data_IF_285392840217
#
_entry.id   IF_285392840217
#
_cell.length_a   1.000
_cell.length_b   1.000
_cell.length_c   1.000
_cell.angle_alpha   90.00
_cell.angle_beta   90.00
_cell.angle_gamma   90.00
#
_symmetry.space_group_name_H-M   'P 1'
#
loop_
_entity.id
_entity.type
_entity.pdbx_description
1 polymer ?
#
# COMPACT_ATOMS: atom_id res chain seq x y z
N UNK A 1 8.44 -18.11 24.52
CA UNK A 1 8.59 -19.00 25.87
C UNK A 1 7.93 -19.00 27.04
N UNK A 2 8.15 -18.17 27.61
CA UNK A 2 7.13 -17.44 28.93
C UNK A 2 5.68 -18.01 28.83
N UNK A 3 5.09 -18.11 27.96
CA UNK A 3 3.38 -18.57 27.47
C UNK A 3 3.30 -19.84 27.02
N UNK A 4 4.38 -20.71 26.88
CA UNK A 4 4.19 -22.37 26.96
C UNK A 4 4.93 -22.78 27.51
N UNK A 5 4.09 -23.63 28.32
CA UNK A 5 5.06 -24.37 29.11
C UNK A 5 6.04 -25.62 28.71
N UNK A 6 5.38 -26.55 28.09
CA UNK A 6 5.63 -27.23 27.34
C UNK A 6 6.60 -26.86 25.48
N UNK A 7 7.49 -27.89 25.33
CA UNK A 7 8.27 -27.42 23.88
C UNK A 7 7.33 -28.26 23.17
N UNK A 8 6.94 -28.95 23.43
CA UNK A 8 6.02 -29.48 22.06
C UNK A 8 4.45 -28.26 21.56
N UNK A 9 4.27 -27.88 22.82
CA UNK A 9 3.11 -26.88 22.38
C UNK A 9 3.89 -25.82 21.15
N UNK A 10 4.87 -24.94 21.47
CA UNK A 10 5.74 -24.05 20.98
C UNK A 10 6.35 -24.77 19.29
N UNK A 11 6.60 -26.39 19.22
CA UNK A 11 6.97 -26.93 18.28
C UNK A 11 5.46 -26.52 17.44
N UNK A 12 4.06 -26.72 18.01
CA UNK A 12 3.38 -26.67 17.66
C UNK A 12 2.72 -25.67 16.49
N UNK A 13 3.11 -24.35 17.74
CA UNK A 13 2.60 -23.41 16.99
C UNK A 13 3.67 -22.63 16.04
N UNK A 14 4.84 -22.85 15.99
CA UNK A 14 6.34 -22.65 14.95
C UNK A 14 5.58 -23.68 13.69
N UNK A 15 5.04 -24.97 13.90
CA UNK A 15 4.85 -25.90 12.69
C UNK A 15 3.30 -25.12 11.63
N UNK A 16 2.65 -24.42 12.46
CA UNK A 16 1.61 -24.00 11.66
C UNK A 16 1.70 -22.81 11.53
N UNK A 17 2.54 -21.86 11.93
CA UNK A 17 3.22 -20.67 11.11
C UNK A 17 4.02 -20.72 9.87
N UNK A 18 5.08 -21.40 9.93
CA UNK A 18 5.76 -21.66 8.86
C UNK A 18 5.43 -22.54 7.71
N UNK A 19 3.87 -23.80 8.40
CA UNK A 19 3.45 -24.48 6.72
C UNK A 19 2.15 -23.35 6.52
N UNK A 20 1.86 -22.36 6.86
CA UNK A 20 1.08 -21.37 6.29
C UNK A 20 1.41 -20.14 5.78
N UNK A 21 2.60 -19.75 6.49
CA UNK A 21 3.46 -19.18 5.32
C UNK A 21 4.27 -19.96 3.76
N UNK A 22 4.26 -20.89 3.94
CA UNK A 22 4.88 -21.59 2.96
C UNK A 22 3.31 -21.56 1.43
N UNK A 23 2.33 -22.12 2.24
CA UNK A 23 0.95 -22.06 1.58
C UNK A 23 1.09 -20.57 0.67
N UNK A 24 1.15 -19.62 1.58
CA UNK A 24 1.00 -18.17 1.80
C UNK A 24 2.10 -17.58 0.06
N UNK A 25 3.11 -18.15 0.14
CA UNK A 25 4.44 -17.83 -0.67
C UNK A 25 4.27 -19.00 -2.17
N UNK A 26 3.34 -19.92 -1.91
CA UNK A 26 3.39 -21.00 -3.17
C UNK A 26 2.15 -20.20 -3.77
N UNK A 27 1.41 -19.77 -3.78
CA UNK A 27 0.12 -18.70 -4.00
C UNK A 27 0.94 -17.72 -4.98
N UNK A 28 1.77 -16.65 -3.67
CA UNK A 28 2.26 -15.54 -4.35
C UNK A 28 3.28 -15.88 -5.75
N UNK A 29 3.83 -17.07 -5.43
CA UNK A 29 4.56 -17.59 -6.50
C UNK A 29 3.22 -17.95 -8.01
N UNK A 30 2.44 -17.95 -7.94
CA UNK A 30 1.23 -18.52 -8.59
C UNK A 30 1.31 -16.92 -9.29
N UNK A 31 0.89 -15.95 -8.83
CA UNK A 31 0.50 -14.67 -9.23
C UNK A 31 1.75 -14.41 -10.33
N UNK A 32 2.96 -14.33 -9.56
CA UNK A 32 3.95 -13.73 -10.16
C UNK A 32 4.35 -14.27 -11.39
N UNK A 33 4.14 -15.90 -11.42
CA UNK A 33 4.49 -16.68 -12.46
C UNK A 33 3.19 -16.00 -13.68
N UNK A 34 2.18 -16.07 -13.08
CA UNK A 34 0.51 -15.57 -14.01
C UNK A 34 1.21 -14.24 -14.43
N UNK A 35 0.75 -12.88 -13.41
CA UNK A 35 0.65 -11.64 -13.94
C UNK A 35 2.00 -10.88 -14.09
N UNK A 36 3.30 -10.95 -13.69
CA UNK A 36 4.69 -10.76 -14.29
C UNK A 36 5.34 -11.46 -15.28
N UNK A 37 5.34 -12.56 -15.25
CA UNK A 37 6.18 -13.40 -16.07
C UNK A 37 5.65 -13.57 -17.30
N UNK A 38 4.00 -13.34 -17.02
CA UNK A 38 3.22 -14.26 -18.14
C UNK A 38 3.75 -15.42 -18.89
N UNK A 39 3.71 -16.88 -17.92
CA UNK A 39 3.63 -17.98 -18.03
C UNK A 39 2.96 -18.25 -18.75
N UNK A 40 2.63 -19.88 -19.57
CA UNK A 40 1.52 -19.83 -20.16
C UNK A 40 0.79 -21.04 -18.65
N UNK A 41 -0.56 -21.55 -18.31
CA UNK A 41 -1.04 -22.14 -16.99
C UNK A 41 -0.37 -23.62 -17.25
N UNK A 42 -0.58 -23.78 -18.34
CA UNK A 42 0.30 -25.64 -18.96
C UNK A 42 1.48 -26.00 -18.09
N UNK A 43 2.34 -24.67 -17.83
CA UNK A 43 3.34 -24.81 -17.57
C UNK A 43 3.49 -24.25 -15.32
N UNK A 44 2.69 -23.48 -15.30
CA UNK A 44 2.28 -23.21 -13.75
C UNK A 44 1.35 -23.93 -13.49
N UNK A 45 0.64 -24.10 -14.16
CA UNK A 45 -0.26 -25.36 -13.07
C UNK A 45 0.84 -27.24 -12.31
N UNK A 46 1.61 -27.15 -13.04
CA UNK A 46 2.13 -28.41 -12.49
C UNK A 46 2.99 -27.97 -11.64
N UNK A 47 3.71 -27.28 -11.94
CA UNK A 47 4.70 -26.56 -11.17
C UNK A 47 4.73 -26.31 -9.54
N UNK A 48 3.59 -25.20 -9.85
CA UNK A 48 3.14 -24.58 -8.68
C UNK A 48 2.62 -25.87 -7.58
N UNK A 49 1.79 -26.88 -8.40
CA UNK A 49 0.49 -27.47 -7.64
C UNK A 49 1.50 -28.77 -7.32
N UNK A 50 2.99 -28.76 -7.22
CA UNK A 50 4.01 -29.95 -6.73
C UNK A 50 3.92 -29.21 -5.85
N UNK A 51 4.42 -27.87 -5.56
CA UNK A 51 4.66 -27.24 -4.12
C UNK A 51 3.31 -26.79 -3.36
N UNK A 52 2.92 -26.87 -3.73
CA UNK A 52 1.30 -26.37 -2.86
C UNK A 52 0.75 -27.97 -2.20
N UNK A 53 0.96 -29.15 -2.85
CA UNK A 53 0.54 -30.85 -2.65
C UNK A 53 1.92 -30.74 -1.07
N UNK A 54 2.76 -30.06 -1.60
CA UNK A 54 3.66 -30.60 -0.93
C UNK A 54 3.42 -29.97 1.07
N UNK A 55 3.21 -28.30 0.81
CA UNK A 55 2.79 -27.62 1.24
C UNK A 55 1.41 -28.03 2.18
N UNK A 56 0.60 -28.30 1.22
CA UNK A 56 -0.52 -28.76 2.16
C UNK A 56 -0.51 -30.33 2.85
N UNK A 57 0.14 -30.96 2.71
CA UNK A 57 0.16 -32.38 3.24
C UNK A 57 0.98 -32.06 4.50
N UNK A 58 1.97 -30.99 4.46
CA UNK A 58 2.75 -30.69 5.72
C UNK A 58 1.89 -29.54 6.83
N UNK A 59 0.88 -28.68 6.17
CA UNK A 59 -0.04 -27.68 6.85
C UNK A 59 -1.16 -28.77 7.50
N UNK A 60 -1.70 -30.17 7.00
CA UNK A 60 -2.52 -31.05 7.42
C UNK A 60 -1.99 -31.86 8.61
N UNK A 61 -0.44 -32.07 8.54
CA UNK A 61 0.03 -32.91 9.50
C UNK A 61 0.61 -31.84 11.08
N UNK A 62 0.37 -30.70 10.70
CA UNK A 62 0.31 -30.08 11.63
C UNK A 62 -1.23 -28.99 12.22
N UNK A 63 -1.91 -29.90 11.67
CA UNK A 63 -3.28 -29.38 12.25
C UNK A 63 -3.40 -29.95 13.30
N UNK A 64 -3.21 -30.95 13.51
CA UNK A 64 -3.93 -31.78 14.90
C UNK A 64 -2.90 -31.07 16.17
N UNK A 65 -2.22 -30.33 15.78
CA UNK A 65 -1.49 -29.69 16.97
C UNK A 65 -1.72 -28.15 17.22
N UNK A 66 -3.18 -27.64 16.24
CA UNK A 66 -3.45 -26.27 16.52
C UNK A 66 -3.99 -26.00 18.39
N UNK A 67 -4.57 -27.08 18.33
CA UNK A 67 -5.01 -27.46 19.93
C UNK A 67 -4.00 -26.85 21.00
N UNK A 68 -2.88 -27.71 21.05
CA UNK A 68 -1.47 -27.74 21.63
C UNK A 68 -1.30 -26.58 21.68
N UNK A 69 -0.85 -25.53 20.78
CA UNK A 69 -0.32 -24.32 20.74
C UNK A 69 -0.22 -23.13 19.74
N UNK A 70 -0.63 -24.61 18.46
CA UNK A 70 -1.00 -23.53 16.85
C UNK A 70 -1.75 -22.67 16.68
N UNK A 71 -3.04 -22.64 17.61
CA UNK A 71 -4.02 -21.14 17.99
C UNK A 71 -3.37 -19.89 18.07
N UNK A 72 -2.57 -20.00 18.47
CA UNK A 72 -1.74 -18.37 19.27
C UNK A 72 -1.08 -17.75 17.66
N UNK A 73 -0.78 -18.23 16.97
CA UNK A 73 0.37 -17.78 15.72
C UNK A 73 -1.17 -17.34 14.31
N UNK A 74 -2.00 -18.02 14.67
CA UNK A 74 -3.02 -17.87 13.75
C UNK A 74 -4.17 -16.51 14.35
N UNK A 75 -3.98 -16.53 16.06
CA UNK A 75 -4.97 -15.58 16.75
C UNK A 75 -3.99 -14.22 16.19
N UNK A 76 -2.68 -14.44 16.64
CA UNK A 76 -1.60 -12.68 16.33
C UNK A 76 -2.05 -12.68 14.73
N UNK A 77 -1.83 -13.11 13.83
CA UNK A 77 -2.30 -12.97 12.37
C UNK A 77 -3.76 -12.67 11.94
N UNK A 78 -4.64 -12.79 12.90
CA UNK A 78 -6.05 -12.22 12.82
C UNK A 78 -5.64 -11.17 13.13
N UNK A 79 -5.20 -10.45 14.33
CA UNK A 79 -4.95 -9.06 15.25
C UNK A 79 -4.29 -8.36 14.05
N UNK A 80 -3.42 -9.20 13.23
CA UNK A 80 -2.34 -7.86 12.71
C UNK A 80 -3.09 -8.07 11.51
N UNK A 81 -3.75 -8.66 10.67
CA UNK A 81 -4.92 -9.11 9.18
C UNK A 81 -5.72 -7.89 9.32
N UNK A 82 -6.14 -7.86 10.59
CA UNK A 82 -7.55 -6.78 10.99
C UNK A 82 -7.10 -5.49 11.28
N UNK A 83 -5.74 -5.21 11.91
CA UNK A 83 -4.86 -4.06 11.63
C UNK A 83 -4.69 -3.18 10.39
N UNK A 84 -3.94 -4.01 9.91
CA UNK A 84 -3.84 -3.92 8.50
C UNK A 84 -5.04 -3.71 7.34
N UNK A 85 -5.97 -3.99 7.50
CA UNK A 85 -7.45 -4.04 6.81
C UNK A 85 -7.45 -2.93 7.33
N UNK A 86 -8.11 -2.84 8.12
CA UNK A 86 -8.62 -1.42 8.65
C UNK A 86 -7.56 0.21 8.42
N UNK A 87 -6.25 -0.69 8.54
CA UNK A 87 -5.35 1.01 8.06
C UNK A 87 -5.61 1.05 6.70
N UNK A 88 -5.74 0.29 5.75
CA UNK A 88 -5.62 -0.09 4.30
C UNK A 88 -6.99 1.10 3.87
N UNK A 89 -8.14 0.62 4.81
CA UNK A 89 -9.37 1.11 4.21
C UNK A 89 -9.34 3.01 5.10
N UNK A 90 -8.42 2.54 5.70
CA UNK A 90 -8.63 4.66 6.61
C UNK A 90 -7.98 5.13 5.77
N UNK A 91 -6.76 4.96 5.34
CA UNK A 91 -6.29 5.62 4.29
C UNK A 91 -6.65 5.66 2.63
N UNK A 92 -7.63 4.69 2.17
CA UNK A 92 -8.16 5.25 1.17
C UNK A 92 -9.07 5.91 1.41
N UNK A 93 -9.95 6.05 2.36
CA UNK A 93 -11.20 6.64 2.48
C UNK A 93 -10.37 8.31 2.88
N UNK A 94 -8.93 8.51 3.32
CA UNK A 94 -8.69 9.48 4.05
C UNK A 94 -8.26 10.36 2.73
N UNK A 95 -7.34 9.62 1.69
CA UNK A 95 -6.96 9.91 0.33
C UNK A 95 -8.28 9.84 -0.71
N UNK A 96 -9.48 9.33 -0.73
CA UNK A 96 -10.56 9.94 -1.22
C UNK A 96 -10.87 11.31 -1.12
N UNK A 97 -11.12 11.27 0.23
CA UNK A 97 -11.92 12.46 0.55
C UNK A 97 -10.62 13.88 0.37
N UNK A 98 -9.45 13.74 0.51
CA UNK A 98 -8.25 15.04 0.23
C UNK A 98 -8.14 15.21 -1.58
N UNK A 99 -8.93 13.97 -2.19
CA UNK A 99 -8.69 14.43 -3.82
C UNK A 99 -10.18 15.33 -3.71
N UNK A 100 -11.17 14.66 -3.51
CA UNK A 100 -12.85 15.11 -3.69
C UNK A 100 -13.14 16.82 -2.98
N UNK A 101 -12.03 16.86 -2.47
CA UNK A 101 -11.70 18.37 -1.48
C UNK A 101 -11.44 19.12 -2.11
N UNK A 102 -10.53 19.02 -3.68
CA UNK A 102 -9.53 19.66 -4.02
C UNK A 102 -10.23 20.69 -5.39
N UNK A 103 -10.04 22.23 -5.15
CA UNK A 103 -10.70 22.96 -5.95
C UNK A 103 -9.79 22.67 -7.73
N UNK A 104 -10.74 22.12 -8.53
CA UNK A 104 -10.22 22.18 -9.83
C UNK A 104 -9.06 23.66 -9.95
N UNK A 105 -8.15 23.58 -10.82
CA UNK A 105 -7.22 24.44 -11.36
C UNK A 105 -7.58 25.37 -11.88
N UNK A 106 -8.88 25.12 -13.04
CA UNK A 106 -9.70 25.89 -14.07
C UNK A 106 -10.13 27.15 -13.37
N UNK A 107 -11.03 26.74 -12.13
CA UNK A 107 -12.24 27.45 -11.45
C UNK A 107 -11.51 28.00 -10.70
N UNK A 108 -9.94 28.00 -9.87
CA UNK A 108 -8.96 28.88 -9.19
C UNK A 108 -8.69 29.92 -10.03
N UNK A 109 -8.32 29.35 -11.43
CA UNK A 109 -7.94 30.36 -12.46
C UNK A 109 -8.73 31.36 -12.50
N UNK A 110 -10.19 30.81 -12.82
CA UNK A 110 -11.35 31.30 -13.07
C UNK A 110 -11.16 32.77 -12.38
N UNK A 111 -11.58 32.13 -10.86
CA UNK A 111 -11.59 33.40 -9.67
C UNK A 111 -10.42 34.22 -9.53
N UNK A 112 -9.17 33.99 -9.84
CA UNK A 112 -8.00 35.05 -9.60
C UNK A 112 -8.13 36.07 -10.36
N UNK A 113 -8.77 36.58 -11.70
CA UNK A 113 -9.24 37.75 -11.74
C UNK A 113 -10.06 38.89 -10.63
N UNK A 114 -11.05 37.92 -10.22
CA UNK A 114 -12.02 38.70 -9.21
C UNK A 114 -11.23 39.21 -8.17
N UNK A 115 -10.53 37.87 -7.55
CA UNK A 115 -9.71 38.30 -6.16
C UNK A 115 -8.95 39.59 -5.99
N UNK A 116 -8.62 40.11 -7.00
CA UNK A 116 -7.58 41.56 -6.35
C UNK A 116 -6.43 41.02 -5.80
N UNK A 117 -5.92 39.83 -5.92
CA UNK A 117 -4.57 39.45 -4.99
C UNK A 117 -3.28 40.39 -5.65
N UNK A 118 -2.45 40.44 -4.90
CA UNK A 118 -1.44 41.57 -5.32
C UNK A 118 -0.20 40.86 -6.13
N UNK A 119 0.13 40.76 -7.07
CA UNK A 119 1.51 39.74 -7.25
C UNK A 119 2.91 40.72 -6.91
N UNK A 120 3.72 38.94 -6.73
CA UNK A 120 5.13 39.83 -6.17
C UNK A 120 6.18 39.47 -7.00
N UNK A 121 7.23 39.96 -7.50
CA UNK A 121 7.80 39.62 -8.36
C UNK A 121 9.05 38.03 -7.98
N UNK A 122 9.18 37.46 -9.16
CA UNK A 122 9.74 36.10 -8.90
C UNK A 122 8.89 34.57 -8.78
N UNK A 123 9.54 33.52 -8.57
CA UNK A 123 8.80 32.28 -8.65
C UNK A 123 8.96 31.52 -7.59
N UNK A 124 7.57 31.27 -7.31
CA UNK A 124 7.24 30.11 -6.02
C UNK A 124 7.24 28.65 -6.21
N UNK A 125 7.55 27.71 -6.17
CA UNK A 125 7.41 26.19 -6.01
C UNK A 125 6.57 25.76 -5.28
N UNK A 126 5.52 25.24 -5.52
CA UNK A 126 4.06 24.22 -4.32
C UNK A 126 4.45 23.11 -5.09
N UNK A 127 4.92 22.56 -3.60
CA UNK A 127 4.94 21.13 -4.03
C UNK A 127 3.75 19.89 -3.63
N UNK A 128 3.53 18.98 -4.30
CA UNK A 128 2.11 18.47 -3.91
C UNK A 128 2.41 17.41 -4.26
N UNK A 129 1.14 16.21 -3.89
CA UNK A 129 1.56 14.64 -4.11
C UNK A 129 0.59 14.16 -5.07
N UNK A 130 0.24 15.43 -6.09
CA UNK A 130 -0.37 14.48 -7.23
C UNK A 130 -0.44 16.43 -7.65
N UNK A 131 -0.10 15.77 -9.27
CA UNK A 131 -0.71 16.39 -10.79
C UNK A 131 -1.60 17.12 -10.76
N UNK A 132 -2.74 16.41 -9.67
CA UNK A 132 -4.40 16.98 -10.09
C UNK A 132 -5.02 18.03 -9.43
N UNK A 133 -5.49 18.94 -9.40
CA UNK A 133 -5.96 19.85 -8.90
C UNK A 133 -5.27 21.18 -8.30
N UNK A 134 -5.58 22.14 -7.41
CA UNK A 134 -4.64 23.24 -6.92
C UNK A 134 -4.42 22.75 -5.71
N UNK A 135 -3.26 22.85 -5.41
CA UNK A 135 -1.97 22.64 -4.14
C UNK A 135 -2.66 22.78 -3.36
N UNK A 136 -3.11 22.53 -2.11
CA UNK A 136 -3.67 23.05 -0.75
C UNK A 136 -2.48 23.79 -0.31
N UNK A 137 -1.17 23.76 -0.76
CA UNK A 137 -0.36 25.00 -0.02
C UNK A 137 0.00 26.03 -0.22
N UNK A 138 -0.67 25.81 -2.48
CA UNK A 138 -1.08 27.71 -2.74
C UNK A 138 -2.22 28.08 -2.38
N UNK A 139 -3.34 27.34 -1.91
CA UNK A 139 -4.54 27.45 -1.02
C UNK A 139 -4.24 28.67 0.27
N UNK A 140 -3.45 28.06 0.74
CA UNK A 140 -3.08 28.27 2.05
C UNK A 140 -2.15 29.76 1.85
N UNK A 141 -1.39 29.58 1.11
CA UNK A 141 -0.74 30.87 0.90
C UNK A 141 -1.63 32.05 0.63
N UNK A 142 -2.12 31.73 -0.83
CA UNK A 142 -3.25 32.98 -0.96
C UNK A 142 -3.96 33.07 -0.26
N UNK A 143 -4.78 32.64 1.06
CA UNK A 143 -5.58 32.61 1.94
C UNK A 143 -4.89 33.47 2.94
N UNK A 144 -3.71 33.06 3.90
CA UNK A 144 -3.53 34.10 4.72
C UNK A 144 -2.21 34.78 4.26
N UNK A 145 -1.36 34.74 3.52
CA UNK A 145 -0.43 36.09 2.82
C UNK A 145 -1.26 36.82 1.90
N UNK A 146 -2.50 36.51 1.18
CA UNK A 146 -2.97 37.88 0.43
C UNK A 146 -2.07 37.74 -1.07
N UNK A 147 -0.96 36.98 -1.43
CA UNK A 147 -0.10 37.46 -2.31
C UNK A 147 -0.12 36.04 -3.08
N UNK A 148 0.12 36.28 -4.43
CA UNK A 148 0.61 35.71 -5.49
C UNK A 148 2.06 36.04 -6.22
N UNK A 149 2.69 35.12 -6.19
CA UNK A 149 4.21 35.29 -7.59
C UNK A 149 3.35 35.69 -8.73
N UNK A 150 4.50 35.99 -9.66
CA UNK A 150 4.25 36.32 -11.16
C UNK A 150 4.42 34.80 -11.47
N UNK A 151 5.32 33.91 -11.43
CA UNK A 151 5.72 32.77 -11.57
C UNK A 151 5.50 31.71 -10.40
N UNK A 152 4.16 30.94 -10.64
CA UNK A 152 3.62 29.83 -9.81
C UNK A 152 4.42 28.33 -10.29
N UNK A 153 4.96 27.34 -9.99
CA UNK A 153 5.07 26.33 -10.40
C UNK A 153 4.76 25.15 -9.59
N UNK A 154 3.93 24.26 -9.63
CA UNK A 154 3.45 22.84 -9.60
C UNK A 154 4.40 21.24 -9.68
N UNK A 155 5.31 21.26 -8.30
CA UNK A 155 6.11 20.35 -8.10
C UNK A 155 5.45 18.98 -7.67
N UNK A 156 5.32 17.91 -8.77
CA UNK A 156 5.15 16.65 -7.67
C UNK A 156 6.20 15.61 -8.29
N UNK A 157 6.48 15.07 -6.93
CA UNK A 157 7.72 14.33 -7.06
C UNK A 157 6.49 12.67 -6.69
N UNK A 158 6.88 11.83 -7.87
CA UNK A 158 6.46 10.40 -7.72
C UNK A 158 7.99 9.32 -7.84
N UNK A 159 7.38 8.38 -7.51
CA UNK A 159 8.42 7.50 -6.65
C UNK A 159 7.75 6.23 -7.98
N UNK A 160 8.81 5.83 -8.56
CA UNK A 160 8.76 4.63 -9.40
C UNK A 160 9.47 3.49 -9.44
N UNK A 161 8.60 2.65 -9.35
CA UNK A 161 9.38 1.29 -9.20
C UNK A 161 10.84 0.96 -10.36
N UNK A 162 11.38 1.58 -11.34
CA UNK A 162 12.21 2.03 -12.11
C UNK A 162 13.27 2.63 -11.67
N UNK A 163 14.56 1.83 -12.12
CA UNK A 163 16.09 2.30 -11.73
C UNK A 163 16.32 3.72 -12.18
N UNK A 164 15.72 3.89 -13.63
CA UNK A 164 15.65 4.49 -14.46
C UNK A 164 14.86 5.07 -15.02
N UNK A 165 14.50 6.55 -15.05
CA UNK A 165 12.73 6.84 -15.49
C UNK A 165 13.26 7.86 -16.41
N UNK A 166 13.16 7.76 -17.94
CA UNK A 166 13.33 8.49 -18.75
C UNK A 166 12.73 9.91 -18.96
N UNK A 167 13.43 10.84 -19.27
CA UNK A 167 12.77 12.26 -19.49
C UNK A 167 11.99 12.35 -20.59
N UNK A 168 10.21 12.55 -20.14
CA UNK A 168 9.68 12.57 -20.92
C UNK A 168 9.29 14.10 -21.47
#
# INVERSE_FOLDING_TARGET
>A
VVGFKESSSLAGAYGIAVTGTMIITSLLFFLVLMHYRRWPLWKVIPLVGIFIAFDVAFFVGNTFKIIDGGWFPLFVAAIVALVMTTWKKGREELYRNLIDARLPIESFLADLPRSHIPRVSGTAVFMTLSPLGTPRTLLHNVKHNHVLHEQVVFLSIMAKDAPIVPAG
#
